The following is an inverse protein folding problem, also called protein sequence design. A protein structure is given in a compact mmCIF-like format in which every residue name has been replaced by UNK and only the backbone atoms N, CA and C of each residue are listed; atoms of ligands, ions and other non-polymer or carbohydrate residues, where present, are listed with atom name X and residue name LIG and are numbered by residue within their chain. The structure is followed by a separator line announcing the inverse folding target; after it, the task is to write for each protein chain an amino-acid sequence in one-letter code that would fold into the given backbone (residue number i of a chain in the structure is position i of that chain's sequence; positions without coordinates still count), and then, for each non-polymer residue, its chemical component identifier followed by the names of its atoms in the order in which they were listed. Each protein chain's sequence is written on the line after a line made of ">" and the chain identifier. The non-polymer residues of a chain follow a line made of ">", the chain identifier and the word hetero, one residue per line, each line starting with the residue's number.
data_IF_984601497326
#
_entry.id   IF_984601497326
#
_cell.length_a   1.000
_cell.length_b   1.000
_cell.length_c   1.000
_cell.angle_alpha   90.00
_cell.angle_beta   90.00
_cell.angle_gamma   90.00
#
_symmetry.space_group_name_H-M   'P 1'
#
loop_
_entity.id
_entity.type
_entity.pdbx_description
1 polymer ?
#
# COMPACT_ATOMS: atom_id res chain seq x y z
N UNK A 1 15.56 20.71 -4.60
CA UNK A 1 14.42 20.75 -4.98
C UNK A 1 13.31 19.35 -4.09
N UNK A 2 12.46 20.09 -3.23
CA UNK A 2 11.27 18.71 -2.96
C UNK A 2 10.57 18.85 -4.16
N UNK A 3 9.97 17.03 -4.47
CA UNK A 3 9.75 16.97 -5.87
C UNK A 3 8.19 17.73 -5.35
N UNK A 4 7.60 18.12 -7.16
CA UNK A 4 6.45 18.82 -7.09
C UNK A 4 5.30 18.17 -6.19
N UNK A 5 4.59 18.86 -5.58
CA UNK A 5 3.40 18.32 -4.41
C UNK A 5 2.50 17.88 -5.57
N UNK A 6 1.83 16.65 -5.76
CA UNK A 6 0.61 16.19 -5.90
C UNK A 6 -0.46 17.20 -5.61
N UNK A 7 -1.47 17.62 -5.84
CA UNK A 7 -2.48 17.54 -5.11
C UNK A 7 -2.93 16.81 -4.44
N UNK A 8 -3.74 16.51 -3.18
CA UNK A 8 -4.86 15.08 -3.11
C UNK A 8 -5.78 15.17 -3.66
N UNK A 9 -6.20 14.02 -4.01
CA UNK A 9 -7.78 13.64 -4.46
C UNK A 9 -8.55 13.91 -3.88
N UNK A 10 -9.28 14.85 -4.11
CA UNK A 10 -10.67 15.18 -3.28
C UNK A 10 -11.66 14.99 -2.90
N UNK A 11 -12.52 14.58 -1.48
CA UNK A 11 -13.37 14.10 -1.02
C UNK A 11 -13.03 13.57 -0.10
N UNK A 12 -13.26 14.04 1.29
CA UNK A 12 -12.66 13.64 2.82
C UNK A 12 -13.62 12.49 3.04
N UNK A 13 -13.46 10.86 3.33
CA UNK A 13 -13.99 9.34 3.50
C UNK A 13 -14.08 9.48 4.56
N UNK A 14 -14.88 9.65 5.86
CA UNK A 14 -14.78 8.97 7.38
C UNK A 14 -14.40 7.37 7.32
N UNK A 15 -13.13 6.72 7.75
CA UNK A 15 -13.66 5.66 7.92
C UNK A 15 -14.24 4.83 8.84
N UNK A 16 -14.63 3.82 9.00
CA UNK A 16 -15.94 3.26 10.42
C UNK A 16 -15.21 3.66 11.99
N UNK A 17 -16.22 3.19 12.65
CA UNK A 17 -15.67 3.31 13.96
C UNK A 17 -14.44 2.41 14.52
N UNK A 18 -13.53 2.97 14.68
CA UNK A 18 -12.10 2.44 15.70
C UNK A 18 -11.67 2.91 16.64
N UNK A 19 -10.81 2.52 17.47
CA UNK A 19 -10.25 2.91 18.78
C UNK A 19 -9.49 4.01 18.42
N UNK A 20 -8.54 3.59 17.24
CA UNK A 20 -7.20 4.46 16.85
C UNK A 20 -7.62 4.85 15.87
N UNK A 21 -7.59 6.28 15.30
CA UNK A 21 -8.04 7.05 14.08
C UNK A 21 -7.00 7.46 13.67
N UNK A 22 -6.27 7.32 12.29
CA UNK A 22 -5.29 7.45 11.39
C UNK A 22 -5.54 8.28 9.67
N UNK A 23 -5.64 9.43 9.77
CA UNK A 23 -5.61 10.15 8.46
C UNK A 23 -4.76 10.09 7.36
N UNK A 24 -5.25 9.99 6.50
CA UNK A 24 -4.37 9.89 5.45
C UNK A 24 -5.17 10.90 4.02
N UNK A 25 -3.93 10.80 3.07
CA UNK A 25 -4.28 11.63 1.72
C UNK A 25 -4.30 10.18 0.56
N UNK A 26 -4.30 10.53 -0.86
CA UNK A 26 -4.03 10.04 -1.73
C UNK A 26 -3.46 10.85 -2.67
N UNK A 27 -2.48 10.81 -3.04
CA UNK A 27 -1.98 11.35 -4.14
C UNK A 27 -1.55 10.81 -5.68
N UNK A 28 -1.98 11.36 -6.55
CA UNK A 28 -1.45 10.43 -8.01
C UNK A 28 -0.76 11.28 -9.01
N UNK A 29 0.39 11.14 -9.01
CA UNK A 29 1.25 11.94 -10.38
C UNK A 29 0.65 12.06 -11.05
N UNK A 30 0.85 13.56 -11.98
CA UNK A 30 -0.09 13.81 -13.23
C UNK A 30 0.58 13.00 -14.33
N UNK A 31 -0.27 12.94 -15.02
CA UNK A 31 0.38 11.76 -16.81
C UNK A 31 0.22 10.56 -16.57
N UNK A 32 -0.14 9.87 -15.10
CA UNK A 32 -0.08 8.71 -15.25
C UNK A 32 -1.14 8.08 -15.56
N UNK A 33 -1.22 6.77 -16.23
CA UNK A 33 -2.64 6.35 -16.48
C UNK A 33 -3.31 5.65 -15.74
N UNK A 34 -3.38 6.28 -14.36
CA UNK A 34 -4.09 5.94 -13.64
C UNK A 34 -5.44 6.79 -13.04
N UNK A 35 -6.88 6.28 -13.01
CA UNK A 35 -7.74 7.07 -12.50
C UNK A 35 -7.76 7.48 -10.99
N UNK A 36 -7.12 8.45 -10.99
CA UNK A 36 -7.31 9.13 -9.27
C UNK A 36 -7.80 8.79 -8.38
N UNK A 37 -9.19 8.79 -8.84
CA UNK A 37 -10.26 8.87 -8.06
C UNK A 37 -10.88 7.19 -7.77
N UNK A 38 -10.85 6.43 -8.38
CA UNK A 38 -11.18 4.94 -8.78
C UNK A 38 -9.50 4.48 -7.84
N UNK A 39 -8.09 4.89 -7.53
CA UNK A 39 -7.23 4.67 -7.15
C UNK A 39 -7.34 5.14 -5.61
N UNK A 40 -7.92 6.04 -5.08
CA UNK A 40 -7.75 6.67 -3.99
C UNK A 40 -9.04 5.76 -3.00
N UNK A 41 -10.20 5.65 -3.98
CA UNK A 41 -11.64 4.95 -3.10
C UNK A 41 -10.96 3.40 -3.41
N UNK A 42 -10.26 3.11 -3.99
CA UNK A 42 -9.80 1.18 -4.04
C UNK A 42 -8.55 1.38 -2.49
N UNK A 43 -8.00 2.28 -2.34
CA UNK A 43 -6.79 2.39 -0.87
C UNK A 43 -7.73 2.62 0.04
N UNK A 44 -8.40 3.34 -0.11
CA UNK A 44 -9.91 3.23 1.08
C UNK A 44 -9.99 2.23 1.66
N UNK A 45 -11.06 1.53 0.38
CA UNK A 45 -11.81 0.49 0.90
C UNK A 45 -10.86 -1.13 1.24
N UNK A 46 -9.28 -0.95 0.83
CA UNK A 46 -8.29 -2.32 1.47
C UNK A 46 -7.79 -1.71 2.50
N UNK A 47 -7.74 -0.77 2.97
CA UNK A 47 -7.66 -0.28 4.68
C UNK A 47 -8.60 -0.32 5.45
N UNK A 48 -9.55 -0.27 4.81
CA UNK A 48 -11.26 -0.10 5.84
C UNK A 48 -11.48 -1.55 5.53
N UNK A 49 -11.56 -2.53 4.72
CA UNK A 49 -11.44 -4.23 4.64
C UNK A 49 -11.18 -4.66 5.63
N UNK A 50 -12.20 -5.39 6.26
CA UNK A 50 -11.85 -6.58 7.89
C UNK A 50 -10.77 -7.14 7.90
N UNK A 51 -10.16 -7.49 6.86
CA UNK A 51 -9.04 -8.51 6.28
C UNK A 51 -7.73 -7.20 6.54
N UNK A 52 -7.63 -6.00 6.07
CA UNK A 52 -6.84 -4.81 6.18
C UNK A 52 -6.57 -4.58 7.89
N UNK A 53 -6.26 -3.60 7.94
CA UNK A 53 -5.54 -3.04 9.02
C UNK A 53 -6.55 -2.26 10.22
N UNK A 54 -7.66 -2.49 10.07
CA UNK A 54 -8.36 -1.82 10.79
C UNK A 54 -8.83 -2.91 12.00
N UNK A 55 -8.38 -4.36 11.83
CA UNK A 55 -8.11 -5.42 13.27
C UNK A 55 -9.27 -5.43 13.76
N UNK A 56 -10.59 -5.68 13.14
CA UNK A 56 -11.81 -6.06 14.26
C UNK A 56 -12.19 -4.09 14.63
N UNK A 57 -11.50 -3.44 14.59
CA UNK A 57 -12.20 -1.75 14.70
C UNK A 57 -10.85 -1.45 15.80
N UNK A 58 -9.69 -2.03 15.77
CA UNK A 58 -8.84 -1.46 16.74
C UNK A 58 -8.24 -0.03 16.33
N UNK A 59 -8.24 -0.34 14.42
CA UNK A 59 -7.67 0.64 13.70
C UNK A 59 -9.30 1.57 12.71
N UNK A 60 -9.16 2.91 12.36
CA UNK A 60 -9.66 3.77 11.13
C UNK A 60 -8.97 4.31 10.62
N UNK A 61 -9.29 4.29 9.45
CA UNK A 61 -8.72 5.00 8.77
C UNK A 61 -9.50 6.07 7.46
N UNK A 62 -9.34 7.54 7.72
CA UNK A 62 -10.32 8.08 7.23
C UNK A 62 -9.24 8.94 6.33
N UNK A 63 -10.01 9.07 5.27
CA UNK A 63 -9.10 9.94 3.83
C UNK A 63 -9.54 11.30 4.15
N UNK A 64 -8.70 11.91 3.87
CA UNK A 64 -8.73 13.46 4.24
C UNK A 64 -8.06 14.45 2.90
N UNK A 65 -8.74 15.41 3.01
CA UNK A 65 -8.27 16.54 2.03
C UNK A 65 -7.11 17.88 2.62
N UNK A 66 -7.21 17.60 3.70
CA UNK A 66 -6.30 18.28 4.41
C UNK A 66 -5.34 17.51 6.06
N UNK A 67 -4.52 17.71 5.78
CA UNK A 67 -3.73 17.56 7.39
C UNK A 67 -3.86 16.22 7.38
N UNK A 68 -3.30 15.47 6.68
CA UNK A 68 -3.28 13.88 6.82
C UNK A 68 -2.28 13.39 7.48
N UNK A 69 -2.26 12.51 8.26
CA UNK A 69 -0.77 12.33 9.45
C UNK A 69 -0.06 11.51 8.18
N UNK A 70 -0.50 10.90 7.24
CA UNK A 70 0.81 10.04 5.94
C UNK A 70 -0.23 10.51 4.51
N UNK A 71 0.96 10.33 3.68
CA UNK A 71 0.52 10.37 2.54
C UNK A 71 0.88 9.35 1.58
N UNK A 72 -0.51 8.52 0.97
CA UNK A 72 -0.33 7.41 0.19
C UNK A 72 0.19 7.79 -1.16
N UNK A 73 1.59 8.11 -2.02
CA UNK A 73 1.76 8.53 -3.42
C UNK A 73 1.94 7.71 -4.14
N UNK A 74 0.71 7.40 -5.07
CA UNK A 74 1.13 7.22 -6.26
C UNK A 74 2.10 7.44 -7.48
N UNK A 75 3.52 7.01 -7.45
CA UNK A 75 4.46 7.62 -8.32
C UNK A 75 5.01 7.09 -9.78
N UNK A 76 5.23 7.64 -10.63
CA UNK A 76 6.08 7.03 -11.51
C UNK A 76 7.69 6.67 -10.44
N UNK A 77 8.68 5.34 -11.47
CA UNK A 77 9.63 4.98 -10.63
C UNK A 77 10.60 6.42 -10.05
N UNK A 78 10.78 6.98 -11.05
CA UNK A 78 11.69 8.40 -10.75
C UNK A 78 11.31 9.00 -9.52
N UNK A 79 9.85 9.10 -9.66
CA UNK A 79 9.07 9.94 -7.87
C UNK A 79 9.28 8.98 -7.00
N UNK A 80 9.09 8.08 -7.10
CA UNK A 80 9.04 6.97 -5.73
C UNK A 80 10.72 6.88 -5.75
N UNK A 81 11.84 6.77 -6.41
CA UNK A 81 13.03 6.72 -6.04
C UNK A 81 13.57 7.76 -5.18
N UNK A 82 13.17 9.23 -5.60
CA UNK A 82 13.19 10.19 -5.12
C UNK A 82 12.55 10.65 -3.54
N UNK A 83 11.31 10.39 -3.27
CA UNK A 83 10.57 9.78 -1.91
C UNK A 83 11.37 9.04 -1.04
N UNK A 84 11.24 7.68 -1.65
CA UNK A 84 12.34 6.50 -1.51
C UNK A 84 13.58 6.78 -0.48
N UNK A 85 14.53 7.94 -0.94
CA UNK A 85 16.19 8.33 -0.49
C UNK A 85 16.39 8.25 1.32
N UNK A 86 16.93 8.15 1.59
CA UNK A 86 18.15 6.75 0.63
C UNK A 86 17.75 5.43 0.47
N UNK A 87 16.85 5.14 0.45
CA UNK A 87 16.71 3.84 0.28
C UNK A 87 16.71 3.49 -0.99
N UNK A 88 17.12 2.50 -1.99
CA UNK A 88 17.25 2.11 -3.20
C UNK A 88 15.78 1.07 -3.28
N UNK A 89 15.58 1.76 -4.28
CA UNK A 89 13.80 1.13 -5.10
C UNK A 89 14.51 0.57 -6.11
N UNK A 90 15.28 1.24 -6.96
CA UNK A 90 15.74 0.47 -8.10
C UNK A 90 14.81 0.47 -9.52
N UNK A 91 13.68 1.84 -9.31
CA UNK A 91 12.74 2.51 -9.99
C UNK A 91 11.82 0.91 -9.95
N UNK A 92 11.52 0.23 -9.01
CA UNK A 92 10.53 -0.89 -9.46
C UNK A 92 10.14 -1.05 -7.71
N UNK A 93 10.51 -0.73 -6.78
CA UNK A 93 9.94 -0.58 -5.34
C UNK A 93 9.06 0.24 -4.85
N UNK A 94 7.98 -0.35 -4.00
CA UNK A 94 7.52 0.72 -3.29
C UNK A 94 8.46 1.02 -2.00
N UNK A 95 7.69 2.19 -0.90
CA UNK A 95 8.44 2.23 0.41
C UNK A 95 7.66 3.14 1.21
N UNK A 96 8.07 2.83 2.38
CA UNK A 96 7.20 3.95 3.47
C UNK A 96 8.77 4.37 4.17
N UNK A 97 8.33 5.67 3.52
CA UNK A 97 9.58 6.79 4.37
C UNK A 97 9.44 8.21 5.38
N UNK A 98 9.02 7.79 6.24
CA UNK A 98 8.73 9.37 7.13
C UNK A 98 6.97 9.59 6.75
N UNK A 99 6.82 10.32 6.25
CA UNK A 99 4.95 10.94 5.80
C UNK A 99 4.50 9.91 4.79
N UNK A 100 5.67 9.73 4.15
CA UNK A 100 4.92 8.92 2.67
C UNK A 100 5.35 7.36 2.88
N UNK A 101 3.82 7.05 2.26
CA UNK A 101 3.72 5.48 1.87
C UNK A 101 3.82 5.44 0.12
N UNK A 102 4.62 5.45 -0.52
CA UNK A 102 4.97 5.77 -1.55
C UNK A 102 4.88 4.46 -2.74
N UNK A 103 3.68 4.31 -3.22
CA UNK A 103 3.67 3.29 -4.34
C UNK A 103 3.85 3.66 -5.85
N UNK A 104 4.67 2.64 -6.38
CA UNK A 104 5.52 2.60 -7.35
C UNK A 104 4.29 2.36 -8.78
N UNK A 105 3.77 3.42 -9.27
CA UNK A 105 2.72 3.19 -10.43
C UNK A 105 3.03 2.14 -11.26
N UNK A 106 4.54 1.45 -11.88
CA UNK A 106 4.77 0.26 -12.80
C UNK A 106 4.03 -1.22 -11.96
N UNK A 107 4.06 -1.24 -10.66
CA UNK A 107 3.74 -2.15 -9.68
C UNK A 107 2.20 -1.85 -9.17
N UNK A 108 2.06 -0.46 -9.63
CA UNK A 108 0.31 -0.53 -9.56
C UNK A 108 -0.45 -1.17 -10.73
N UNK A 109 0.05 -0.95 -11.83
CA UNK A 109 -0.58 -1.07 -12.92
C UNK A 109 -0.21 -2.44 -13.81
N UNK A 110 0.72 -2.90 -13.01
CA UNK A 110 1.49 -4.58 -13.33
C UNK A 110 2.12 -4.91 -12.22
N UNK A 111 1.31 -5.92 -11.32
CA UNK A 111 2.25 -7.22 -10.64
C UNK A 111 3.30 -7.58 -10.26
N UNK A 112 4.04 -7.86 -9.71
CA UNK A 112 5.52 -8.29 -9.47
C UNK A 112 5.26 -9.51 -10.60
N UNK A 113 6.64 -9.90 -11.06
CA UNK A 113 6.54 -11.50 -11.83
C UNK A 113 6.51 -13.03 -10.97
N UNK A 114 6.64 -12.64 -10.01
CA UNK A 114 6.23 -13.67 -8.63
C UNK A 114 4.65 -13.88 -8.69
N UNK A 115 4.06 -12.83 -8.67
CA UNK A 115 2.23 -12.61 -8.46
C UNK A 115 1.86 -13.50 -9.34
N UNK A 116 2.44 -12.85 -10.66
CA UNK A 116 1.87 -13.71 -12.13
C UNK A 116 1.88 -15.09 -12.52
N UNK A 117 3.31 -15.15 -12.23
CA UNK A 117 3.30 -16.81 -11.89
C UNK A 117 2.63 -17.52 -11.15
N UNK A 118 2.57 -17.06 -9.65
CA UNK A 118 1.71 -18.02 -9.04
C UNK A 118 -0.32 -17.48 -9.67
N UNK A 119 -0.40 -17.02 -10.68
CA UNK A 119 -1.60 -16.21 -11.82
C UNK A 119 -2.50 -15.55 -10.73
N UNK A 120 -1.65 -14.90 -9.87
CA UNK A 120 -2.43 -13.27 -8.87
C UNK A 120 -2.91 -12.49 -9.88
N UNK A 121 -4.24 -11.99 -9.75
CA UNK A 121 -4.35 -10.94 -10.52
C UNK A 121 -3.62 -9.40 -10.03
N UNK A 122 -3.42 -8.11 -10.96
CA UNK A 122 -3.38 -7.19 -10.49
C UNK A 122 -4.17 -6.26 -9.26
N UNK A 123 -5.01 -6.85 -9.14
CA UNK A 123 -5.78 -6.01 -7.97
C UNK A 123 -5.79 -7.23 -6.38
N UNK A 124 -4.77 -8.41 -6.25
CA UNK A 124 -4.85 -8.75 -5.39
C UNK A 124 -3.69 -8.31 -4.89
N UNK A 125 -2.43 -7.99 -6.03
CA UNK A 125 -1.24 -7.27 -5.64
C UNK A 125 -1.28 -6.20 -5.34
N UNK A 126 -2.24 -5.29 -5.63
CA UNK A 126 -2.98 -4.07 -5.43
C UNK A 126 -2.81 -3.90 -3.68
N UNK A 127 -3.33 -4.71 -3.22
CA UNK A 127 -4.09 -4.61 -2.13
C UNK A 127 -2.64 -5.44 -1.63
N UNK A 128 -2.08 -6.20 -1.34
CA UNK A 128 -0.60 -6.07 -0.88
C UNK A 128 0.38 -5.44 -1.06
N UNK A 129 0.37 -4.27 -2.24
CA UNK A 129 1.42 -3.25 -2.01
C UNK A 129 0.96 -2.16 -0.59
N UNK A 130 -0.64 -1.65 -0.96
CA UNK A 130 -1.09 -0.65 -0.02
C UNK A 130 -0.94 -1.51 1.33
N UNK A 131 -0.94 -2.74 1.60
CA UNK A 131 -1.33 -3.03 2.82
C UNK A 131 -0.02 -3.42 3.53
N UNK A 132 1.14 -3.68 2.64
CA UNK A 132 3.14 -3.71 3.23
C UNK A 132 3.00 -3.19 3.57
N UNK A 133 3.25 -1.41 2.67
CA UNK A 133 3.67 0.00 2.84
C UNK A 133 2.91 0.50 3.76
N UNK A 134 1.42 0.26 3.81
CA UNK A 134 0.94 0.85 5.26
C UNK A 134 1.46 0.10 6.90
N UNK A 135 1.47 -1.17 6.18
CA UNK A 135 2.18 -1.61 7.39
C UNK A 135 3.63 -1.55 8.23
N UNK A 136 4.44 -0.45 6.93
CA UNK A 136 5.48 0.15 7.43
C UNK A 136 5.29 1.51 8.02
N UNK A 137 4.45 1.70 7.29
CA UNK A 137 3.99 3.05 8.43
C UNK A 137 3.52 3.16 9.51
N UNK A 138 2.80 2.12 9.65
CA UNK A 138 2.14 1.56 11.24
C UNK A 138 3.49 0.87 12.37
N UNK A 139 4.66 0.71 11.86
CA UNK A 139 6.27 0.38 12.62
C UNK A 139 6.14 -1.15 12.25
N UNK A 140 5.40 -1.64 11.54
CA UNK A 140 5.68 -3.31 11.12
C UNK A 140 7.00 -3.73 10.45
N UNK A 141 7.96 -4.40 10.86
CA UNK A 141 9.00 -4.50 9.77
C UNK A 141 9.23 -5.52 8.85
N UNK A 142 9.92 -6.45 7.94
CA UNK A 142 9.33 -7.66 7.17
C UNK A 142 9.70 -8.39 8.05
N UNK A 143 8.76 -9.31 7.68
CA UNK A 143 7.99 -10.90 8.23
C UNK A 143 8.57 -11.62 7.28
N UNK A 144 9.34 -12.49 7.27
CA UNK A 144 9.75 -13.71 6.70
C UNK A 144 9.27 -15.19 6.35
N UNK A 145 8.64 -15.69 7.35
CA UNK A 145 7.67 -16.64 7.91
C UNK A 145 6.54 -16.52 6.81
N UNK A 146 5.16 -17.85 6.63
CA UNK A 146 4.78 -17.67 6.11
C UNK A 146 3.86 -18.06 7.30
N UNK A 147 2.61 -17.84 7.14
CA UNK A 147 1.17 -18.51 8.13
C UNK A 147 0.84 -19.26 7.91
N UNK A 148 0.25 -20.09 9.07
CA UNK A 148 0.24 -21.64 9.01
C UNK A 148 -0.99 -22.22 7.91
N UNK A 149 -1.28 -20.86 7.39
CA UNK A 149 -1.93 -21.40 5.83
C UNK A 149 -1.00 -21.69 4.59
N UNK A 150 -0.03 -21.08 4.81
CA UNK A 150 1.15 -21.89 4.02
C UNK A 150 1.20 -19.89 2.98
N UNK A 151 -0.02 -19.36 3.51
CA UNK A 151 0.10 -17.61 2.79
C UNK A 151 1.44 -16.75 3.47
N UNK A 152 2.44 -16.06 2.43
CA UNK A 152 3.17 -14.92 2.84
C UNK A 152 2.27 -14.39 3.98
N UNK A 153 3.24 -14.12 5.90
CA UNK A 153 2.55 -12.56 5.62
C UNK A 153 2.60 -11.19 5.19
N UNK A 154 1.78 -10.75 5.07
CA UNK A 154 2.08 -9.29 4.29
C UNK A 154 2.95 -8.29 4.52
N UNK A 155 3.44 -8.29 5.39
CA UNK A 155 4.89 -8.00 5.55
C UNK A 155 5.93 -8.66 5.16
N UNK A 156 5.88 -9.90 4.70
CA UNK A 156 6.98 -10.37 3.56
C UNK A 156 7.07 -9.27 2.67
N UNK A 157 8.36 -9.13 2.37
CA UNK A 157 8.56 -8.52 0.50
C UNK A 157 8.13 -9.84 -0.16
N UNK A 158 7.17 -9.43 -1.07
CA UNK A 158 6.96 -10.30 -2.46
C UNK A 158 6.92 -9.61 -3.20
N UNK A 159 7.26 -8.39 -4.15
CA UNK A 159 7.98 -7.40 -5.14
C UNK A 159 8.88 -8.09 -5.34
N UNK A 160 10.08 -8.85 -4.76
CA UNK A 160 11.72 -8.85 -4.78
C UNK A 160 12.11 -10.22 -5.04
N UNK A 161 11.31 -10.87 -4.08
CA UNK A 161 11.37 -11.97 -3.81
C UNK A 161 10.59 -12.58 -2.69
N UNK A 162 10.22 -14.10 -2.51
CA UNK A 162 9.49 -14.27 -1.11
C UNK A 162 9.91 -15.93 -0.72
N UNK A 163 9.93 -15.76 0.02
CA UNK A 163 10.06 -17.26 0.77
C UNK A 163 9.41 -18.94 -0.24
N UNK A 164 10.34 -19.67 -1.05
CA UNK A 164 9.78 -20.37 -1.62
C UNK A 164 8.88 -21.17 -1.13
N UNK A 165 8.79 -21.26 0.14
CA UNK A 165 7.74 -22.53 0.61
C UNK A 165 6.37 -21.48 0.87
N UNK A 166 6.39 -20.16 0.76
CA UNK A 166 5.28 -19.54 1.13
C UNK A 166 4.39 -19.17 -0.72
N UNK A 167 2.77 -18.43 -0.25
CA UNK A 167 1.98 -18.64 -1.35
C UNK A 167 1.59 -16.77 -1.65
N UNK A 168 1.57 -16.01 -2.46
CA UNK A 168 1.31 -14.67 -2.20
C UNK A 168 0.50 -14.12 -1.42
N UNK A 169 -0.03 -13.34 -0.88
CA UNK A 169 -0.41 -12.75 0.19
C UNK A 169 -0.39 -11.10 0.38
N UNK A 170 -1.94 -10.49 0.04
CA UNK A 170 -1.97 -9.03 0.23
C UNK A 170 -2.84 -8.69 1.65
N UNK A 171 -3.23 -9.62 2.67
CA UNK A 171 -3.81 -9.52 3.44
C UNK A 171 -3.30 -9.66 4.86
N UNK A 172 -3.72 -8.70 5.78
CA UNK A 172 -3.11 -9.24 7.25
C UNK A 172 -3.80 -10.44 8.10
N UNK A 173 -5.20 -10.33 7.63
CA UNK A 173 -6.32 -11.35 8.13
C UNK A 173 -7.31 -12.07 6.91
N UNK A 174 -6.31 -12.46 5.91
CA UNK A 174 -7.26 -13.26 4.80
C UNK A 174 -8.44 -13.95 5.35
N UNK A 175 -8.31 -14.44 6.49
CA UNK A 175 -9.85 -15.33 6.80
C UNK A 175 -11.02 -14.61 7.73
N UNK A 176 -10.75 -13.11 7.84
CA UNK A 176 -11.82 -12.41 8.05
C UNK A 176 -12.94 -12.10 7.30
N UNK A 177 -14.00 -11.88 8.08
CA UNK A 177 -15.28 -11.70 7.53
C UNK A 177 -15.65 -10.57 7.55
#
# INVERSE_FOLDING_TARGET
>A
MEPATTPPVAGTLEGPAGAQKFTFSVEVEQGLPIDKKVAADSIYQILNDPRGWGEGGKRSFTRTDANPQFRIVLGSPKLIDSLCAPLDTDGEYSCNNGPYVALNAKRWTSSAQLWRDHKKSDDEYRIYLVSHEVGHFLGNGHDFECRDDGLAKVMMQQTGGMAANCQPNGWINPNAK
#
